data_IF_610271767886
#
_entry.id   IF_610271767886
#
_cell.length_a   1.000
_cell.length_b   1.000
_cell.length_c   1.000
_cell.angle_alpha   90.00
_cell.angle_beta   90.00
_cell.angle_gamma   90.00
#
_symmetry.space_group_name_H-M   'P 1'
#
loop_
_entity.id
_entity.type
_entity.pdbx_description
1 polymer ?
#
# COMPACT_ATOMS: atom_id res chain seq x y z
N UNK A 1 -11.08 -7.46 7.01
CA UNK A 1 -10.60 -6.93 7.22
C UNK A 1 -11.76 -5.72 8.01
N UNK A 2 -12.02 -5.80 9.38
CA UNK A 2 -13.47 -5.47 10.06
C UNK A 2 -12.98 -3.82 9.81
N UNK A 3 -13.91 -3.06 9.88
CA UNK A 3 -13.88 -1.55 10.54
C UNK A 3 -13.02 -1.46 11.71
N UNK A 4 -12.80 -2.18 12.55
CA UNK A 4 -12.31 -1.25 13.88
C UNK A 4 -10.86 -1.68 14.02
N UNK A 5 -10.26 -2.26 12.51
CA UNK A 5 -8.77 -1.75 12.33
C UNK A 5 -8.55 -0.22 11.74
N UNK A 6 -9.41 0.28 10.82
CA UNK A 6 -9.63 1.52 10.48
C UNK A 6 -9.68 2.95 11.63
N UNK A 7 -9.68 2.18 13.11
CA UNK A 7 -10.07 3.12 14.32
C UNK A 7 -8.84 2.62 15.11
N UNK A 8 -8.04 1.63 14.67
CA UNK A 8 -6.41 1.34 16.02
C UNK A 8 -5.73 1.96 15.62
N UNK A 9 -5.30 2.46 16.59
CA UNK A 9 -4.12 3.21 17.31
C UNK A 9 -2.44 2.72 16.00
N UNK A 10 -2.29 3.95 15.22
CA UNK A 10 -1.32 3.45 14.18
C UNK A 10 -0.09 2.96 15.14
N UNK A 11 0.75 1.68 14.96
CA UNK A 11 1.75 1.27 15.26
C UNK A 11 2.98 2.37 15.13
N UNK A 12 3.84 1.75 16.15
CA UNK A 12 5.38 2.75 16.34
C UNK A 12 5.84 2.89 14.73
N UNK A 13 6.09 3.66 14.64
CA UNK A 13 6.96 4.09 13.11
C UNK A 13 5.76 4.24 12.19
N UNK A 14 4.68 3.92 12.12
CA UNK A 14 3.63 4.20 10.83
C UNK A 14 3.05 5.37 11.45
N UNK A 15 2.36 6.16 10.44
CA UNK A 15 1.74 7.00 10.55
C UNK A 15 0.21 7.57 9.97
N UNK A 16 -0.26 6.81 11.44
CA UNK A 16 -1.85 6.74 10.57
C UNK A 16 -2.56 6.11 10.15
N UNK A 17 -3.12 5.19 10.03
CA UNK A 17 -4.15 4.16 9.73
C UNK A 17 -5.36 4.91 9.36
N UNK A 18 -5.63 5.36 7.71
CA UNK A 18 -6.46 5.56 7.80
C UNK A 18 -7.24 5.09 6.67
N UNK A 19 -8.66 4.92 6.59
CA UNK A 19 -9.80 4.02 5.75
C UNK A 19 -10.39 5.30 4.90
N UNK A 20 -10.32 5.14 3.78
CA UNK A 20 -11.17 5.99 2.50
C UNK A 20 -11.93 5.49 2.53
N UNK A 21 -13.12 5.87 2.27
CA UNK A 21 -14.53 5.62 1.25
C UNK A 21 -14.75 6.42 0.22
N UNK A 22 -13.92 7.71 -0.17
CA UNK A 22 -13.97 8.04 -1.42
C UNK A 22 -12.73 8.42 -1.92
N UNK A 23 -12.40 8.42 -3.45
CA UNK A 23 -11.38 8.95 -3.75
C UNK A 23 -10.90 10.21 -3.34
N UNK A 24 -11.73 11.11 -3.18
CA UNK A 24 -11.21 12.42 -2.46
C UNK A 24 -11.02 12.18 -0.98
N UNK A 25 -11.23 11.72 -0.26
CA UNK A 25 -10.22 11.36 1.17
C UNK A 25 -9.24 11.14 0.81
N UNK A 26 -8.85 10.40 -0.01
CA UNK A 26 -7.42 9.62 -0.38
C UNK A 26 -6.20 11.45 -0.41
N UNK A 27 -6.90 12.12 -1.64
CA UNK A 27 -6.37 13.03 -2.11
C UNK A 27 -5.96 13.81 -0.63
N UNK A 28 -7.17 14.29 0.19
CA UNK A 28 -6.52 15.04 1.24
C UNK A 28 -5.76 14.45 2.23
N UNK A 29 -5.94 13.46 2.45
CA UNK A 29 -4.92 12.60 3.41
C UNK A 29 -3.51 12.33 2.30
N UNK A 30 -3.30 12.47 1.34
CA UNK A 30 -2.20 12.79 0.77
C UNK A 30 -1.65 14.27 1.33
N UNK A 31 -2.61 15.19 0.99
CA UNK A 31 -2.20 16.85 1.35
C UNK A 31 -1.59 16.62 3.03
N UNK A 32 -2.59 15.89 3.71
CA UNK A 32 -2.12 16.16 5.11
C UNK A 32 -0.68 15.19 5.45
N UNK A 33 -0.31 14.27 4.85
CA UNK A 33 0.42 13.30 4.75
C UNK A 33 1.65 13.95 4.12
N UNK A 34 1.80 14.38 3.05
CA UNK A 34 3.32 15.20 2.39
C UNK A 34 3.00 16.44 1.94
N UNK A 35 3.49 17.01 3.54
CA UNK A 35 3.33 18.07 2.97
C UNK A 35 4.48 18.91 2.46
N UNK A 36 4.25 19.51 0.97
CA UNK A 36 4.93 20.07 0.11
C UNK A 36 4.58 19.88 -1.36
N UNK A 37 5.14 20.85 -1.96
CA UNK A 37 5.40 20.32 -3.80
C UNK A 37 6.40 18.78 -4.14
N UNK A 38 5.79 17.84 -3.31
CA UNK A 38 6.77 16.73 -3.83
C UNK A 38 6.15 16.23 -4.99
N UNK A 39 7.27 15.40 -5.87
CA UNK A 39 6.52 15.33 -6.94
C UNK A 39 6.01 13.36 -6.42
N UNK A 40 4.82 13.47 -6.54
CA UNK A 40 4.09 12.00 -6.63
C UNK A 40 3.94 10.75 -7.32
N UNK A 41 4.68 9.81 -7.12
CA UNK A 41 4.39 8.85 -8.27
C UNK A 41 3.33 8.17 -8.37
N UNK A 42 1.89 8.06 -8.55
CA UNK A 42 0.96 7.03 -8.22
C UNK A 42 0.92 5.39 -9.17
N UNK A 43 1.22 4.41 -8.04
CA UNK A 43 1.62 3.42 -9.01
C UNK A 43 0.40 2.19 -8.34
N UNK A 44 -0.32 1.42 -9.27
CA UNK A 44 -1.33 0.39 -9.24
C UNK A 44 -1.05 -0.87 -9.96
N UNK A 45 -1.35 -1.96 -9.10
CA UNK A 45 -1.61 -3.08 -10.06
C UNK A 45 -2.49 -3.15 -11.08
N UNK A 46 -2.30 -3.50 -12.26
CA UNK A 46 -3.09 -3.63 -13.78
C UNK A 46 -2.67 -4.80 -14.43
N UNK A 47 -3.75 -5.13 -14.70
CA UNK A 47 -3.49 -5.80 -16.23
C UNK A 47 -2.74 -5.66 -17.50
N UNK A 48 -1.93 -6.54 -17.66
CA UNK A 48 -0.72 -6.68 -18.64
C UNK A 48 -0.76 -7.51 -19.58
N UNK A 49 -0.06 -7.01 -21.09
CA UNK A 49 -0.17 -8.54 -21.85
C UNK A 49 1.18 -8.74 -22.14
N UNK A 50 2.41 -7.75 -21.85
CA UNK A 50 3.37 -7.94 -21.57
C UNK A 50 4.34 -8.09 -20.48
N UNK A 51 5.65 -9.30 -20.34
CA UNK A 51 6.62 -9.20 -18.81
C UNK A 51 7.65 -8.39 -18.70
N UNK A 52 7.02 -7.24 -17.57
CA UNK A 52 8.35 -6.06 -17.28
C UNK A 52 8.70 -6.93 -16.14
N UNK A 53 10.20 -7.41 -16.30
CA UNK A 53 11.17 -7.72 -15.31
C UNK A 53 11.32 -7.21 -13.88
N UNK A 54 11.31 -8.06 -12.66
CA UNK A 54 11.14 -7.26 -11.43
C UNK A 54 12.07 -6.10 -11.45
N UNK A 55 11.90 -5.23 -10.69
CA UNK A 55 12.18 -4.18 -10.92
C UNK A 55 12.17 -3.10 -9.40
N UNK A 56 13.27 -2.53 -9.25
CA UNK A 56 13.46 -2.09 -7.17
C UNK A 56 12.41 -0.87 -8.11
N UNK A 57 11.82 0.16 -7.27
CA UNK A 57 11.31 1.60 -7.07
C UNK A 57 12.18 2.03 -5.75
N UNK A 58 12.95 3.25 -6.74
CA UNK A 58 13.03 3.82 -5.43
C UNK A 58 11.71 5.09 -5.00
N UNK A 59 11.63 4.62 -3.34
CA UNK A 59 10.80 5.40 -2.96
C UNK A 59 11.10 5.31 -1.68
N UNK A 60 11.42 6.76 -0.88
CA UNK A 60 12.01 7.03 -0.12
C UNK A 60 10.60 6.77 1.22
N UNK A 61 9.33 7.66 0.70
CA UNK A 61 8.51 7.56 1.66
C UNK A 61 7.32 6.94 0.87
N UNK A 62 6.32 5.89 1.54
CA UNK A 62 5.40 5.18 0.69
C UNK A 62 4.07 5.43 1.46
N UNK A 63 3.18 5.74 1.01
CA UNK A 63 1.56 5.47 1.00
C UNK A 63 1.08 4.21 0.32
N UNK A 64 1.16 3.71 1.48
CA UNK A 64 0.24 1.88 0.88
C UNK A 64 -1.69 2.39 0.80
N UNK A 65 -1.97 1.54 -0.30
CA UNK A 65 -3.26 1.52 -0.41
C UNK A 65 -3.87 0.25 -0.43
N UNK A 66 -4.19 -0.23 0.47
CA UNK A 66 -5.19 -1.51 -0.02
C UNK A 66 -6.92 -1.74 0.09
N UNK A 67 -6.81 -2.56 -1.03
CA UNK A 67 -8.64 -2.45 -1.34
C UNK A 67 -8.89 -4.13 -0.09
N UNK A 68 -10.01 -3.29 1.06
CA UNK A 68 -10.09 -4.60 2.06
C UNK A 68 -11.21 -4.94 1.49
N UNK A 69 -11.39 -6.49 1.84
CA UNK A 69 -12.62 -7.49 1.13
C UNK A 69 -13.47 -7.44 2.46
N UNK A 70 -14.47 -5.49 1.99
CA UNK A 70 -15.49 -5.65 2.71
C UNK A 70 -16.92 -4.99 1.58
N UNK A 71 -17.86 -5.30 1.80
CA UNK A 71 -19.36 -4.85 1.29
C UNK A 71 -19.04 -3.85 0.14
N UNK A 72 -18.69 -2.74 0.79
CA UNK A 72 -18.39 -1.58 0.36
C UNK A 72 -16.99 -1.47 0.10
N UNK A 73 -16.83 -0.54 -0.57
CA UNK A 73 -15.13 -0.26 -1.83
C UNK A 73 -14.50 0.68 -0.24
N UNK A 74 -13.64 -0.26 1.26
CA UNK A 74 -12.84 0.81 1.39
C UNK A 74 -11.58 0.66 1.35
N UNK A 75 -10.81 1.71 1.52
CA UNK A 75 -9.49 1.69 1.28
C UNK A 75 -8.75 1.56 2.44
N UNK A 76 -7.93 0.83 2.41
CA UNK A 76 -6.91 0.64 3.80
C UNK A 76 -5.72 1.21 3.27
N UNK A 77 -5.74 2.97 4.16
CA UNK A 77 -4.12 3.36 4.14
C UNK A 77 -3.44 3.29 5.20
N UNK A 78 -2.06 2.89 5.35
CA UNK A 78 -0.91 2.88 5.67
C UNK A 78 -0.07 3.53 5.49
N UNK A 79 0.62 4.76 6.02
CA UNK A 79 1.45 5.55 5.52
C UNK A 79 3.16 5.07 6.81
N UNK A 80 3.58 4.14 6.08
CA UNK A 80 4.76 3.28 6.73
C UNK A 80 6.20 4.43 6.32
N UNK A 81 6.34 4.99 8.20
CA UNK A 81 8.00 5.42 7.45
C UNK A 81 9.34 4.74 7.71
N UNK A 82 8.88 3.47 8.01
CA UNK A 82 9.97 2.50 8.20
C UNK A 82 10.83 1.99 7.35
N UNK A 83 11.85 1.56 6.91
CA UNK A 83 12.72 1.08 6.20
C UNK A 83 12.17 0.29 4.97
N UNK A 84 11.81 0.40 3.86
CA UNK A 84 10.92 0.17 2.90
C UNK A 84 11.48 -0.37 1.72
N UNK A 85 11.01 -1.64 0.80
CA UNK A 85 11.61 -1.57 -0.58
C UNK A 85 10.91 -1.85 -1.47
N UNK A 86 10.20 -1.13 -2.73
CA UNK A 86 9.17 -1.46 -3.58
C UNK A 86 9.56 -1.77 -4.25
N UNK A 87 9.09 -3.52 -4.66
CA UNK A 87 9.10 -3.81 -6.12
C UNK A 87 8.01 -3.91 -6.96
N UNK A 88 8.19 -3.45 -8.36
CA UNK A 88 7.29 -3.28 -9.60
C UNK A 88 7.59 -4.93 -10.59
N UNK A 89 6.66 -5.91 -11.19
CA UNK A 89 7.19 -6.84 -11.44
C UNK A 89 6.00 -7.17 -11.84
N UNK A 90 6.12 -8.64 -12.96
CA UNK A 90 4.99 -8.62 -13.46
C UNK A 90 4.57 -10.22 -12.73
N UNK A 91 3.60 -10.92 -12.49
CA UNK A 91 2.68 -11.99 -11.81
C UNK A 91 2.34 -12.51 -12.50
N UNK A 92 1.76 -13.99 -12.65
CA UNK A 92 1.39 -15.18 -13.63
C UNK A 92 0.28 -15.77 -12.67
N UNK A 93 -0.82 -15.69 -12.77
CA UNK A 93 -2.19 -16.41 -12.37
C UNK A 93 -1.65 -17.91 -13.15
N UNK A 94 -2.61 -19.13 -12.03
CA UNK A 94 -3.03 -19.98 -12.68
C UNK A 94 -3.65 -20.46 -14.08
N UNK A 95 -4.65 -19.63 -13.70
CA UNK A 95 -5.76 -19.01 -14.71
C UNK A 95 -5.30 -18.67 -16.07
N UNK A 96 -4.10 -18.43 -15.83
CA UNK A 96 -3.07 -17.03 -17.21
C UNK A 96 -3.18 -16.07 -17.24
N UNK A 97 -4.14 -15.42 -16.35
CA UNK A 97 -4.08 -14.30 -15.95
C UNK A 97 -2.97 -13.60 -15.99
N UNK A 98 -2.73 -11.98 -16.09
CA UNK A 98 -0.96 -11.74 -15.99
C UNK A 98 -1.61 -10.10 -15.45
N UNK A 99 -0.80 -9.96 -14.28
CA UNK A 99 -0.64 -8.44 -13.92
C UNK A 99 0.77 -8.04 -13.20
N UNK A 100 0.58 -6.65 -13.63
CA UNK A 100 2.21 -6.34 -13.10
C UNK A 100 1.52 -5.30 -11.62
N UNK A 101 2.01 -6.27 -10.61
CA UNK A 101 2.02 -5.78 -9.55
C UNK A 101 3.15 -5.27 -8.72
N UNK A 102 2.50 -4.63 -7.58
CA UNK A 102 3.38 -3.74 -6.80
C UNK A 102 3.75 -4.52 -5.48
N UNK A 103 4.59 -4.33 -4.94
CA UNK A 103 5.23 -5.02 -4.00
C UNK A 103 5.31 -4.53 -3.02
N UNK A 104 5.61 -3.97 -1.29
CA UNK A 104 6.40 -3.81 -0.76
C UNK A 104 6.70 -4.29 0.66
N UNK A 105 8.33 -4.66 0.23
CA UNK A 105 8.88 -5.10 1.56
C UNK A 105 9.12 -4.38 2.93
N UNK A 106 8.65 -4.69 3.95
CA UNK A 106 8.56 -3.92 4.44
C UNK A 106 10.69 -4.66 5.68
N UNK A 107 10.87 -4.00 5.83
CA UNK A 107 12.60 -4.75 6.51
C UNK A 107 12.67 -4.40 7.32
N UNK A 108 11.67 -3.93 8.55
CA UNK A 108 11.35 -3.58 9.65
C UNK A 108 9.97 -4.03 10.20
N UNK A 109 9.71 -5.07 10.80
CA UNK A 109 8.50 -5.29 11.24
C UNK A 109 8.48 -5.86 12.86
N UNK A 110 9.54 -5.64 13.30
CA UNK A 110 9.85 -5.68 14.93
C UNK A 110 8.90 -5.58 15.58
N UNK A 111 8.00 -4.36 15.39
CA UNK A 111 6.63 -4.04 16.49
C UNK A 111 5.27 -4.50 15.91
N UNK A 112 5.53 -5.36 14.71
CA UNK A 112 4.23 -5.86 14.04
C UNK A 112 3.87 -7.08 14.96
N UNK A 113 2.41 -7.33 14.83
CA UNK A 113 2.13 -8.93 15.61
C UNK A 113 2.82 -9.99 14.21
N UNK A 114 3.69 -10.67 15.40
CA UNK A 114 3.62 -12.03 15.02
C UNK A 114 2.24 -13.32 14.01
N UNK A 115 1.21 -12.43 14.26
CA UNK A 115 -0.33 -12.75 13.24
C UNK A 115 -0.46 -11.81 12.40
N UNK A 116 0.33 -10.90 12.43
CA UNK A 116 -0.31 -9.70 11.35
C UNK A 116 -0.29 -10.35 9.72
N UNK A 117 -1.20 -10.17 9.02
CA UNK A 117 -2.08 -10.68 7.86
C UNK A 117 -1.10 -10.92 6.58
N UNK A 118 0.01 -9.90 6.76
CA UNK A 118 1.04 -9.81 5.85
C UNK A 118 2.39 -10.71 6.03
N UNK A 119 2.24 -10.95 6.76
CA UNK A 119 3.70 -12.74 7.63
C UNK A 119 2.37 -14.12 7.57
#
# INVERSE_FOLDING_TARGET
MPLRECEAPPIKGDTKLHCATSSQAILDFKQEIIRGNTQIKAMSTTHVSSSTPLQKVEAPNIVECCTMTYTYAIFNYHYTIIKNKVFKGFIQGEDGDRVEAIAICHLDTSEWSPSHVTF
#
